data_IF_000974832794
#
_entry.id   IF_000974832794
#
_cell.length_a   1.000
_cell.length_b   1.000
_cell.length_c   1.000
_cell.angle_alpha   90.00
_cell.angle_beta   90.00
_cell.angle_gamma   90.00
#
_symmetry.space_group_name_H-M   'P 1'
#
loop_
_entity.id
_entity.type
_entity.pdbx_description
1 polymer ?
#
# COMPACT_ATOMS: atom_id res chain seq x y z
N UNK A 1 5.52 -36.81 2.47
CA UNK A 1 6.85 -36.03 1.71
C UNK A 1 5.66 -34.76 2.05
N UNK A 2 6.37 -33.85 2.49
CA UNK A 2 5.46 -32.24 2.73
C UNK A 2 5.42 -31.87 1.39
N UNK A 3 5.38 -30.94 0.73
CA UNK A 3 5.10 -30.33 -0.61
C UNK A 3 4.10 -29.00 -0.17
N UNK A 4 5.39 -28.02 -0.87
CA UNK A 4 4.85 -26.59 -0.60
C UNK A 4 4.21 -26.34 -1.93
N UNK A 5 3.04 -25.23 -2.27
CA UNK A 5 2.62 -24.01 -2.99
C UNK A 5 3.29 -22.99 -3.10
N UNK A 6 4.00 -22.53 -3.93
CA UNK A 6 4.78 -20.95 -4.32
C UNK A 6 4.22 -20.38 -5.30
N UNK A 7 3.54 -19.74 -5.28
CA UNK A 7 3.39 -18.83 -6.64
C UNK A 7 4.01 -17.14 -7.12
N UNK A 8 4.80 -17.33 -8.33
CA UNK A 8 5.46 -16.43 -8.61
C UNK A 8 4.65 -15.69 -9.77
N UNK A 9 4.40 -14.34 -9.64
CA UNK A 9 3.97 -13.78 -10.25
C UNK A 9 4.42 -12.71 -11.78
N UNK A 10 5.02 -12.34 -12.92
CA UNK A 10 4.87 -11.29 -13.07
C UNK A 10 4.12 -10.53 -14.29
N UNK A 11 4.76 -9.67 -15.25
CA UNK A 11 3.92 -9.41 -16.44
C UNK A 11 3.75 -10.36 -17.47
N UNK A 12 4.83 -11.44 -17.41
CA UNK A 12 4.63 -12.03 -18.71
C UNK A 12 4.26 -13.38 -18.56
N UNK A 13 4.13 -13.79 -17.40
CA UNK A 13 4.21 -15.33 -16.71
C UNK A 13 3.71 -15.13 -15.38
N UNK A 14 2.52 -16.21 -14.94
CA UNK A 14 2.13 -16.80 -13.30
C UNK A 14 2.96 -18.15 -13.58
N UNK A 15 3.47 -18.34 -12.54
CA UNK A 15 3.83 -20.01 -12.51
C UNK A 15 3.04 -20.61 -10.91
N UNK A 16 3.02 -21.40 -10.99
CA UNK A 16 2.68 -22.19 -9.60
C UNK A 16 3.77 -23.49 -9.31
N UNK A 17 4.11 -23.35 -8.57
CA UNK A 17 5.44 -24.29 -8.19
C UNK A 17 5.09 -25.37 -7.00
N UNK A 18 4.70 -26.17 -7.22
CA UNK A 18 5.04 -27.71 -6.30
C UNK A 18 6.56 -27.72 -5.80
N UNK A 19 7.27 -27.00 -4.27
CA UNK A 19 8.43 -26.84 -4.22
C UNK A 19 8.51 -28.30 -3.24
N UNK A 20 9.90 -28.93 -3.00
CA UNK A 20 9.66 -30.23 -1.37
C UNK A 20 10.49 -29.39 -0.35
N UNK A 21 10.13 -29.96 0.82
CA UNK A 21 11.43 -29.05 1.72
C UNK A 21 12.39 -28.67 1.52
N UNK A 22 13.14 -28.64 0.53
CA UNK A 22 14.44 -27.95 0.61
C UNK A 22 14.26 -27.01 -0.40
N UNK A 23 13.19 -26.56 -1.31
CA UNK A 23 13.34 -25.16 -1.99
C UNK A 23 12.96 -25.79 -3.54
N UNK A 24 13.22 -27.37 -3.69
CA UNK A 24 13.35 -27.79 -5.24
C UNK A 24 11.89 -27.86 -5.97
N UNK A 25 12.02 -27.28 -7.01
CA UNK A 25 10.75 -27.40 -7.41
C UNK A 25 10.55 -28.69 -8.37
N UNK A 26 9.30 -29.51 -7.95
CA UNK A 26 8.94 -30.79 -8.39
C UNK A 26 8.05 -30.88 -9.19
N UNK A 27 7.42 -29.54 -9.50
CA UNK A 27 5.95 -29.49 -10.34
C UNK A 27 5.83 -28.10 -10.50
N UNK A 28 5.80 -27.39 -12.20
CA UNK A 28 5.75 -25.98 -12.49
C UNK A 28 4.34 -25.85 -13.38
N UNK A 29 3.35 -25.48 -13.05
CA UNK A 29 2.32 -25.01 -13.88
C UNK A 29 2.86 -23.51 -14.55
N UNK A 30 2.98 -23.06 -15.89
CA UNK A 30 3.38 -21.87 -15.78
C UNK A 30 2.34 -21.38 -16.92
N UNK A 31 1.49 -20.52 -16.67
CA UNK A 31 0.45 -19.67 -17.78
C UNK A 31 0.84 -18.29 -18.20
N UNK A 32 0.29 -17.75 -19.00
CA UNK A 32 1.00 -16.12 -19.69
C UNK A 32 0.36 -15.51 -18.81
N UNK A 33 0.77 -14.62 -18.21
CA UNK A 33 0.33 -13.39 -17.59
C UNK A 33 -0.30 -12.33 -18.56
N UNK A 34 -1.84 -12.18 -17.98
CA UNK A 34 -2.72 -11.32 -19.07
C UNK A 34 -2.94 -10.29 -18.16
N UNK A 35 -2.06 -8.99 -17.43
CA UNK A 35 -2.23 -8.20 -16.99
C UNK A 35 -2.86 -7.26 -17.21
N UNK A 36 -3.99 -6.31 -16.40
CA UNK A 36 -5.07 -5.31 -17.30
C UNK A 36 -4.01 -4.73 -17.59
N UNK A 37 -5.44 -3.50 -18.43
CA UNK A 37 -4.17 -2.20 -18.84
C UNK A 37 -4.44 -1.03 -17.86
N UNK A 38 -4.69 -1.62 -16.19
CA UNK A 38 -5.15 -0.15 -15.70
C UNK A 38 -6.08 0.56 -15.66
N UNK A 39 -6.41 1.54 -14.92
CA UNK A 39 -7.02 2.91 -15.44
C UNK A 39 -7.02 3.65 -16.50
N UNK A 40 -7.59 4.17 -17.30
CA UNK A 40 -7.07 5.26 -17.81
C UNK A 40 -6.85 6.76 -16.90
N UNK A 41 -6.24 7.54 -17.77
CA UNK A 41 -5.96 8.85 -17.24
C UNK A 41 -6.48 9.80 -16.75
N UNK A 42 -7.69 9.56 -16.85
CA UNK A 42 -9.62 9.66 -16.38
C UNK A 42 -10.28 9.37 -15.21
N UNK A 43 -9.82 8.20 -15.06
CA UNK A 43 -10.21 7.37 -14.35
C UNK A 43 -9.50 7.27 -12.94
N UNK A 44 -8.17 7.63 -13.33
CA UNK A 44 -6.79 8.23 -11.71
C UNK A 44 -7.18 9.72 -11.68
N UNK A 45 -7.23 10.70 -12.56
CA UNK A 45 -7.70 11.83 -11.98
C UNK A 45 -9.10 12.01 -11.70
N UNK A 46 -10.43 11.37 -11.76
CA UNK A 46 -11.46 11.33 -11.08
C UNK A 46 -11.86 11.05 -9.79
N UNK A 47 -10.70 9.67 -10.06
CA UNK A 47 -11.51 8.73 -8.91
C UNK A 47 -11.39 9.36 -7.42
N UNK A 48 -12.35 8.55 -6.45
CA UNK A 48 -11.70 9.09 -5.05
C UNK A 48 -11.84 8.12 -3.97
N UNK A 49 -11.48 8.13 -2.97
CA UNK A 49 -11.76 7.08 -2.05
C UNK A 49 -12.40 7.85 -0.54
N UNK A 50 -13.24 7.56 0.60
CA UNK A 50 -13.14 7.85 1.68
C UNK A 50 -13.02 6.46 2.22
N UNK A 51 -12.34 6.60 3.40
CA UNK A 51 -12.11 5.26 4.57
C UNK A 51 -12.27 5.90 5.73
N UNK A 52 -13.44 4.70 6.42
CA UNK A 52 -13.39 5.27 7.88
C UNK A 52 -12.78 3.84 8.58
N UNK A 53 -11.60 4.74 9.79
CA UNK A 53 -11.60 3.61 10.71
C UNK A 53 -12.59 4.08 12.02
N UNK A 54 -12.82 2.31 12.29
CA UNK A 54 -13.80 2.85 13.56
C UNK A 54 -12.42 2.18 14.79
N UNK A 55 -12.24 2.70 15.79
CA UNK A 55 -11.44 1.81 17.31
C UNK A 55 -12.13 1.74 18.09
N UNK A 56 -12.22 0.14 18.78
CA UNK A 56 -12.85 0.07 19.70
C UNK A 56 -12.45 -0.09 21.16
N UNK A 57 -12.49 0.76 22.23
CA UNK A 57 -11.91 0.37 23.62
C UNK A 57 -13.18 -0.58 24.31
N UNK A 58 -11.87 -1.19 25.37
CA UNK A 58 -12.73 -2.07 26.46
C UNK A 58 -13.88 -1.66 26.95
N UNK A 59 -13.84 -0.21 27.39
CA UNK A 59 -15.10 0.26 27.93
C UNK A 59 -16.63 0.59 27.07
N UNK A 60 -16.33 0.00 25.42
CA UNK A 60 -17.43 0.28 24.69
C UNK A 60 -17.30 1.71 24.21
N UNK A 61 -16.46 2.54 24.27
CA UNK A 61 -16.34 4.14 23.82
C UNK A 61 -15.83 2.80 22.32
N UNK A 62 -16.19 4.03 21.45
CA UNK A 62 -15.88 4.22 19.68
C UNK A 62 -14.88 5.92 19.55
N UNK A 63 -14.03 5.29 18.77
CA UNK A 63 -13.35 6.45 17.81
C UNK A 63 -13.08 5.92 16.56
N UNK A 64 -13.67 7.02 15.79
CA UNK A 64 -13.89 7.40 14.43
C UNK A 64 -12.82 8.31 13.48
N UNK A 65 -12.42 7.69 12.37
CA UNK A 65 -11.37 8.28 12.33
C UNK A 65 -11.52 8.49 10.39
N UNK A 66 -11.43 9.03 10.01
CA UNK A 66 -11.94 9.15 8.17
C UNK A 66 -10.24 9.81 7.66
N UNK A 67 -9.70 8.85 6.65
CA UNK A 67 -8.75 9.21 5.61
C UNK A 67 -9.85 8.90 3.91
N UNK A 68 -9.31 10.56 3.67
CA UNK A 68 -10.00 10.65 2.25
C UNK A 68 -9.24 11.12 1.11
N UNK A 69 -8.86 10.43 -0.11
CA UNK A 69 -8.28 11.17 -1.04
C UNK A 69 -8.84 11.35 -2.62
N UNK A 70 -8.25 12.45 -3.41
CA UNK A 70 -9.02 13.15 -4.35
C UNK A 70 -8.51 12.30 -5.74
N UNK A 71 -7.90 11.46 -5.96
CA UNK A 71 -7.81 10.58 -6.61
C UNK A 71 -7.85 9.22 -6.75
N UNK A 72 -7.91 8.03 -7.63
CA UNK A 72 -8.22 6.72 -7.78
C UNK A 72 -7.11 6.06 -6.64
N UNK A 73 -7.85 5.32 -5.67
CA UNK A 73 -6.99 4.77 -4.81
C UNK A 73 -5.41 3.66 -5.60
N UNK A 74 -5.46 2.81 -6.05
CA UNK A 74 -4.74 1.98 -6.18
C UNK A 74 -3.91 2.29 -6.84
N UNK A 75 -3.56 3.70 -8.32
CA UNK A 75 -2.66 3.70 -8.98
C UNK A 75 -2.31 5.01 -8.57
N UNK A 76 -3.25 6.39 -9.02
CA UNK A 76 -2.80 7.49 -9.06
C UNK A 76 -2.34 8.26 -7.49
N UNK A 77 -3.45 7.72 -6.20
CA UNK A 77 -3.51 8.19 -5.28
C UNK A 77 -1.93 7.30 -4.22
N UNK A 78 -1.67 5.97 -4.44
CA UNK A 78 -0.58 5.43 -4.05
C UNK A 78 0.36 5.83 -4.55
N UNK A 79 0.78 5.98 -6.26
CA UNK A 79 2.34 6.72 -6.68
C UNK A 79 2.60 8.14 -5.95
N UNK A 80 1.56 8.84 -5.82
CA UNK A 80 1.86 10.12 -5.17
C UNK A 80 2.06 9.70 -3.25
N UNK A 81 1.49 9.03 -2.61
CA UNK A 81 1.67 8.29 -1.38
C UNK A 81 3.00 7.81 -1.26
N UNK A 82 3.78 7.00 -2.20
CA UNK A 82 5.05 6.47 -2.19
C UNK A 82 5.84 7.93 -2.52
N UNK A 83 6.04 8.80 -3.43
CA UNK A 83 6.61 9.75 -3.73
C UNK A 83 6.73 10.67 -2.76
N UNK A 84 5.70 10.73 -2.17
CA UNK A 84 5.09 10.96 -0.87
C UNK A 84 6.21 11.12 0.28
N UNK A 85 6.57 9.12 0.57
CA UNK A 85 7.29 8.64 1.68
C UNK A 85 8.75 9.08 1.28
N UNK A 86 9.21 9.05 -0.03
CA UNK A 86 10.73 9.03 -0.69
C UNK A 86 10.92 10.75 -0.07
N UNK A 87 10.84 11.65 -1.18
CA UNK A 87 10.65 13.06 -0.22
C UNK A 87 10.86 13.37 1.47
N UNK A 88 9.67 12.82 1.65
CA UNK A 88 9.42 12.98 3.33
C UNK A 88 10.84 12.84 4.03
N UNK A 89 11.44 11.39 3.48
CA UNK A 89 12.28 11.03 4.34
C UNK A 89 13.73 11.54 4.40
N UNK A 90 13.65 12.04 3.25
CA UNK A 90 14.75 13.35 2.47
C UNK A 90 14.65 14.28 3.39
N UNK A 91 13.35 15.27 3.27
CA UNK A 91 13.28 16.74 3.66
C UNK A 91 12.94 17.13 5.21
N UNK A 92 12.12 16.04 5.44
CA UNK A 92 11.27 16.58 6.54
C UNK A 92 11.82 15.74 7.74
N UNK A 93 12.52 14.75 7.67
CA UNK A 93 12.74 13.06 8.94
C UNK A 93 14.55 12.92 8.38
N UNK A 94 15.43 13.84 8.36
CA UNK A 94 16.47 13.45 8.27
C UNK A 94 17.51 12.67 9.55
N UNK A 95 16.50 12.92 10.77
CA UNK A 95 16.95 12.34 12.02
C UNK A 95 16.16 10.77 12.02
N UNK A 96 15.50 10.28 11.13
CA UNK A 96 15.05 9.11 11.57
C UNK A 96 16.21 7.98 11.79
N UNK A 97 16.03 7.18 12.56
CA UNK A 97 17.17 6.24 13.21
C UNK A 97 17.18 4.73 12.20
N UNK A 98 18.39 4.63 11.69
CA UNK A 98 18.58 3.38 10.83
C UNK A 98 17.85 2.23 11.26
N UNK A 99 17.62 1.65 10.58
CA UNK A 99 16.50 0.79 10.95
C UNK A 99 15.51 0.10 9.80
N UNK A 100 14.47 -0.59 9.80
CA UNK A 100 13.79 -1.17 9.11
C UNK A 100 12.44 -0.66 9.07
N UNK A 101 11.71 0.38 8.72
CA UNK A 101 10.40 1.10 8.79
C UNK A 101 9.26 1.18 8.47
N UNK A 102 8.38 1.18 8.59
CA UNK A 102 6.94 1.48 7.82
C UNK A 102 6.86 3.15 7.97
N UNK A 103 6.72 4.13 6.81
CA UNK A 103 6.66 5.41 6.32
C UNK A 103 6.13 5.91 7.59
N UNK A 104 4.68 5.52 8.26
CA UNK A 104 4.33 6.43 9.38
C UNK A 104 4.78 5.99 10.67
N UNK A 105 5.58 4.76 11.00
CA UNK A 105 6.23 5.09 12.30
C UNK A 105 7.91 5.78 11.86
N UNK A 106 8.33 6.12 10.66
CA UNK A 106 9.57 6.92 10.50
C UNK A 106 8.90 8.50 10.77
N UNK A 107 8.05 8.78 10.24
CA UNK A 107 8.03 10.49 10.30
C UNK A 107 6.44 10.93 10.18
N UNK A 108 5.89 9.79 11.15
CA UNK A 108 4.81 10.11 12.19
C UNK A 108 3.52 11.62 11.89
N UNK A 109 3.56 12.76 12.20
CA UNK A 109 2.89 13.72 11.87
C UNK A 109 3.38 14.53 10.42
N UNK A 110 5.09 13.80 10.16
CA UNK A 110 5.95 14.98 9.29
C UNK A 110 4.59 14.29 7.89
N UNK A 111 4.51 13.07 7.65
CA UNK A 111 3.95 12.20 6.80
C UNK A 111 2.54 12.96 6.30
N UNK A 112 1.94 12.74 7.55
CA UNK A 112 0.52 13.50 7.76
C UNK A 112 0.53 14.97 7.12
N UNK A 113 1.19 15.11 7.08
CA UNK A 113 1.11 16.73 7.00
C UNK A 113 1.55 16.59 5.26
N UNK A 114 2.80 16.15 4.86
CA UNK A 114 3.13 16.37 3.83
C UNK A 114 1.69 15.56 2.83
N UNK A 115 1.20 14.38 3.23
CA UNK A 115 0.82 13.75 2.28
C UNK A 115 -1.03 15.04 2.23
N UNK A 116 -1.33 15.73 2.76
CA UNK A 116 -2.14 16.68 3.04
C UNK A 116 -1.71 17.77 1.89
N UNK A 117 -0.79 18.41 1.87
CA UNK A 117 -0.19 19.53 1.40
C UNK A 117 0.30 19.48 -0.01
N UNK A 118 0.76 17.90 -0.48
CA UNK A 118 1.28 17.58 -1.93
C UNK A 118 0.78 16.47 -2.28
N UNK A 119 -0.26 15.52 -1.81
CA UNK A 119 -0.83 14.45 -2.25
C UNK A 119 -2.51 14.16 -2.27
N UNK A 120 -2.94 15.51 -1.99
CA UNK A 120 -4.34 15.67 -2.13
C UNK A 120 -4.96 14.68 -1.22
N UNK A 121 -4.31 14.10 0.04
CA UNK A 121 -5.34 12.88 1.22
C UNK A 121 -5.88 14.42 2.21
N UNK A 122 -6.66 13.78 3.20
CA UNK A 122 -7.36 14.99 3.85
C UNK A 122 -7.56 13.44 5.30
N UNK A 123 -6.95 13.55 6.51
CA UNK A 123 -7.38 12.74 7.85
C UNK A 123 -8.21 13.89 8.97
N UNK A 124 -9.28 13.22 9.19
CA UNK A 124 -10.16 13.45 9.97
C UNK A 124 -10.67 12.86 11.58
N UNK A 125 -10.86 13.34 12.39
CA UNK A 125 -11.42 12.66 13.48
C UNK A 125 -13.11 13.09 13.42
N UNK A 126 -13.66 11.84 12.99
CA UNK A 126 -15.51 11.83 12.78
C UNK A 126 -16.20 12.07 14.09
N UNK A 127 -16.90 12.57 14.26
CA UNK A 127 -18.11 13.08 15.28
C UNK A 127 -18.78 11.94 15.68
#
# INVERSE_FOLDING_TARGET
>A
MEHYVGLDVSLRLTAICIVDQTGRIEREGVVRSEPGEGPSKEERESGSYDILFVALAPDGRQLHTAVTGDCEPGYASTEKMISECAIGLLRDAPDTAAGIWTPGAAMQQRLINRLVEHAGLNFKVER
#
